data_IF_299489711697
#
_entry.id   IF_299489711697
#
_cell.length_a   1.000
_cell.length_b   1.000
_cell.length_c   1.000
_cell.angle_alpha   90.00
_cell.angle_beta   90.00
_cell.angle_gamma   90.00
#
_symmetry.space_group_name_H-M   'P 1'
#
loop_
_entity.id
_entity.type
_entity.pdbx_description
1 polymer ?
#
# COMPACT_ATOMS: atom_id res chain seq x y z
N UNK A 1 6.01 2.85 -2.60
CA UNK A 1 5.17 1.99 -2.36
C UNK A 1 4.13 1.21 -3.11
N UNK A 2 3.52 -0.18 -4.16
CA UNK A 2 2.55 -0.17 -4.59
C UNK A 2 1.50 -0.56 -4.09
N UNK A 3 0.79 0.78 -3.50
CA UNK A 3 -0.76 0.98 -3.23
C UNK A 3 -1.75 0.47 -3.99
N UNK A 4 -1.84 0.13 -4.96
CA UNK A 4 -2.55 -0.23 -5.81
C UNK A 4 -2.58 -2.00 -7.02
N UNK A 5 -1.37 -2.50 -6.17
CA UNK A 5 -1.06 -3.48 -6.72
C UNK A 5 -0.48 -3.89 -8.33
N UNK A 6 0.02 -3.03 -8.57
CA UNK A 6 0.38 -3.15 -10.34
C UNK A 6 1.38 -4.62 -10.17
N UNK A 7 1.87 -4.58 -9.17
CA UNK A 7 2.92 -5.86 -9.34
C UNK A 7 2.47 -7.12 -8.87
N UNK A 8 2.72 -8.49 -9.11
CA UNK A 8 1.74 -9.59 -8.62
C UNK A 8 2.19 -9.58 -6.90
N UNK A 9 1.87 -10.22 -5.87
CA UNK A 9 2.37 -10.76 -4.50
C UNK A 9 2.97 -12.05 -4.69
N UNK A 10 4.39 -12.16 -4.40
CA UNK A 10 5.16 -13.12 -4.65
C UNK A 10 5.64 -13.37 -3.34
N UNK A 11 5.69 -14.50 -3.11
CA UNK A 11 6.58 -15.06 -2.07
C UNK A 11 8.43 -14.14 -2.00
N UNK A 12 8.90 -13.86 -1.11
CA UNK A 12 10.12 -13.30 -1.60
C UNK A 12 11.26 -13.77 -2.28
N UNK A 13 11.67 -15.19 -1.53
CA UNK A 13 12.38 -15.79 -2.94
C UNK A 13 11.84 -16.15 -4.60
N UNK A 14 10.58 -15.70 -4.35
CA UNK A 14 10.14 -16.02 -6.08
C UNK A 14 10.24 -14.06 -6.73
N UNK A 15 10.91 -13.34 -5.96
CA UNK A 15 10.70 -12.33 -6.40
C UNK A 15 11.82 -12.36 -7.66
N UNK A 16 11.72 -11.69 -9.00
CA UNK A 16 12.42 -11.48 -9.85
C UNK A 16 13.61 -10.60 -9.49
N UNK A 17 14.76 -10.23 -9.80
CA UNK A 17 15.75 -10.30 -8.81
C UNK A 17 15.60 -8.73 -9.56
N UNK A 18 16.43 -7.89 -8.03
CA UNK A 18 16.38 -6.24 -8.62
C UNK A 18 17.14 -6.14 -10.45
N UNK A 19 16.51 -4.93 -10.98
CA UNK A 19 17.01 -5.21 -12.32
C UNK A 19 18.68 -4.88 -12.04
N UNK A 20 19.61 -5.51 -12.68
CA UNK A 20 21.07 -4.87 -12.28
C UNK A 20 21.87 -3.93 -12.62
N UNK A 21 20.88 -3.19 -13.63
CA UNK A 21 21.26 -2.25 -14.91
C UNK A 21 20.36 -1.09 -14.87
N UNK A 22 19.62 -1.07 -13.48
CA UNK A 22 18.66 -0.05 -13.45
C UNK A 22 19.84 1.26 -12.80
N UNK A 23 19.63 2.22 -13.77
CA UNK A 23 20.00 3.75 -13.40
C UNK A 23 19.79 4.26 -11.52
N UNK A 24 18.82 3.81 -11.07
CA UNK A 24 18.09 4.46 -10.11
C UNK A 24 17.71 3.51 -9.48
N UNK A 25 18.34 2.13 -8.68
CA UNK A 25 18.45 1.62 -7.89
C UNK A 25 17.66 1.83 -6.64
N UNK A 26 17.43 3.31 -6.34
CA UNK A 26 16.50 3.94 -5.25
C UNK A 26 15.27 4.27 -5.21
N UNK A 27 15.15 3.45 -6.49
CA UNK A 27 13.54 4.20 -6.96
C UNK A 27 12.58 3.06 -6.76
N UNK A 28 13.11 1.61 -6.46
CA UNK A 28 12.12 0.60 -6.75
C UNK A 28 11.18 0.76 -5.60
N UNK A 29 9.94 0.23 -5.67
CA UNK A 29 8.91 0.68 -4.80
C UNK A 29 8.51 -0.93 -4.05
N UNK A 30 8.27 -0.48 -3.03
CA UNK A 30 8.53 -1.63 -1.74
C UNK A 30 7.54 -2.69 -2.50
N UNK A 31 7.81 -3.89 -2.30
CA UNK A 31 6.71 -4.80 -2.85
C UNK A 31 5.66 -5.42 -1.68
N UNK A 32 4.49 -6.24 -1.84
CA UNK A 32 3.85 -7.36 -1.33
C UNK A 32 4.11 -8.32 -1.25
N UNK A 33 4.31 -8.80 0.07
CA UNK A 33 4.59 -10.53 0.52
C UNK A 33 3.27 -11.35 1.05
N UNK A 34 3.01 -12.39 0.99
CA UNK A 34 1.89 -13.11 1.51
C UNK A 34 2.78 -13.51 2.91
N UNK A 35 1.27 -13.30 3.50
CA UNK A 35 0.79 -14.13 5.06
C UNK A 35 0.68 -15.25 4.83
N UNK A 36 1.05 -16.27 5.33
CA UNK A 36 0.97 -17.84 4.78
C UNK A 36 1.57 -18.55 4.06
N UNK A 37 1.41 -19.28 3.46
CA UNK A 37 1.03 -20.15 1.98
C UNK A 37 0.95 -19.29 1.27
N UNK A 38 1.46 -18.89 -0.10
CA UNK A 38 1.71 -18.16 -1.15
C UNK A 38 0.32 -18.77 -2.35
N UNK A 39 0.11 -19.48 -2.44
CA UNK A 39 -0.98 -20.19 -3.09
C UNK A 39 -2.43 -20.10 -2.68
N UNK A 40 -2.44 -19.54 -1.65
CA UNK A 40 -3.35 -18.53 -1.47
C UNK A 40 -4.22 -16.75 -1.43
N UNK A 41 -2.80 -16.87 -2.23
CA UNK A 41 -3.34 -15.36 -2.59
C UNK A 41 -3.26 -15.07 -4.36
N UNK A 42 -4.11 -14.45 -4.25
CA UNK A 42 -3.94 -15.03 -6.18
C UNK A 42 -4.42 -12.96 -7.02
N UNK A 43 -4.10 -13.21 -7.89
CA UNK A 43 -4.57 -11.65 -8.47
C UNK A 43 -5.67 -11.93 -9.29
N UNK A 44 -6.74 -11.13 -8.82
CA UNK A 44 -7.75 -11.65 -9.24
C UNK A 44 -8.11 -10.48 -10.65
N UNK A 45 -8.27 -10.99 -11.81
CA UNK A 45 -8.22 -9.76 -12.89
C UNK A 45 -9.80 -9.91 -13.84
N UNK A 46 -10.89 -10.24 -12.91
CA UNK A 46 -12.11 -10.23 -13.21
C UNK A 46 -12.85 -9.23 -13.33
N UNK A 47 -12.84 -8.51 -11.72
CA UNK A 47 -13.60 -7.24 -11.23
C UNK A 47 -12.14 -6.27 -10.57
N UNK A 48 -11.14 -6.05 -10.75
CA UNK A 48 -10.21 -5.20 -10.34
C UNK A 48 -10.76 -3.83 -9.79
N UNK A 49 -10.38 -3.24 -8.58
CA UNK A 49 -10.76 -2.53 -8.15
C UNK A 49 -10.23 -1.03 -9.18
N UNK A 50 -9.00 -1.10 -9.76
CA UNK A 50 -8.05 -0.26 -10.52
C UNK A 50 -7.39 -0.99 -10.96
N UNK A 51 -6.66 -0.47 -12.11
CA UNK A 51 -5.59 -1.48 -12.61
C UNK A 51 -5.96 -2.79 -13.46
N UNK A 52 -4.89 -3.51 -13.52
CA UNK A 52 -5.25 -4.81 -14.39
C UNK A 52 -5.58 -5.82 -13.17
N UNK A 53 -5.71 -5.71 -11.96
CA UNK A 53 -5.76 -6.81 -11.15
C UNK A 53 -6.30 -6.33 -9.66
N UNK A 54 -6.36 -7.29 -8.87
CA UNK A 54 -6.22 -7.06 -7.60
C UNK A 54 -6.17 -8.57 -6.25
N UNK A 55 -5.25 -8.39 -5.33
CA UNK A 55 -4.86 -8.96 -4.87
C UNK A 55 -6.14 -9.63 -4.01
N UNK A 56 -6.57 -11.33 -4.22
CA UNK A 56 -7.52 -11.99 -3.32
C UNK A 56 -7.06 -12.90 -2.70
N UNK A 57 -7.09 -13.08 -1.08
CA UNK A 57 -6.97 -13.93 -0.18
C UNK A 57 -8.03 -14.79 0.05
N UNK A 58 -7.51 -16.09 -0.20
CA UNK A 58 -8.58 -17.11 0.12
C UNK A 58 -7.99 -17.60 1.67
N UNK A 59 -9.42 -17.50 2.38
CA UNK A 59 -9.30 -17.73 4.14
C UNK A 59 -9.56 -18.88 4.56
N UNK A 60 -9.18 -19.34 5.50
CA UNK A 60 -9.18 -20.23 6.51
C UNK A 60 -9.22 -20.72 7.88
N UNK A 61 -9.95 -21.48 8.24
CA UNK A 61 -10.53 -21.09 9.98
C UNK A 61 -9.39 -22.07 10.20
N UNK A 62 -8.33 -22.32 10.10
CA UNK A 62 -7.03 -23.16 10.58
C UNK A 62 -5.99 -22.45 10.98
N UNK A 63 -5.89 -21.21 10.10
CA UNK A 63 -4.69 -19.92 10.34
C UNK A 63 -5.35 -18.60 9.47
N UNK A 64 -4.68 -17.55 10.17
CA UNK A 64 -4.97 -16.51 9.48
C UNK A 64 -3.72 -16.56 8.18
N UNK A 65 -4.40 -16.10 7.20
CA UNK A 65 -4.07 -15.46 5.75
C UNK A 65 -3.87 -13.78 5.67
N UNK A 66 -3.32 -13.91 4.69
CA UNK A 66 -3.29 -12.82 4.37
C UNK A 66 -2.27 -11.61 3.30
N UNK A 67 -2.15 -10.39 3.36
CA UNK A 67 -0.93 -10.03 2.93
C UNK A 67 0.08 -9.23 3.44
N UNK A 68 1.53 -8.38 3.23
CA UNK A 68 2.01 -7.91 4.02
C UNK A 68 3.20 -7.02 3.29
N UNK A 69 3.74 -5.77 3.72
CA UNK A 69 4.95 -4.66 3.45
C UNK A 69 5.10 -4.59 3.84
N UNK A 70 6.60 -4.33 4.65
CA UNK A 70 7.86 -4.03 5.41
C UNK A 70 8.16 -3.02 4.74
N UNK A 71 9.06 -2.65 5.34
CA UNK A 71 9.99 -1.28 5.15
C UNK A 71 9.56 0.24 5.46
N UNK A 72 8.55 0.08 5.86
CA UNK A 72 7.71 1.58 7.22
C UNK A 72 8.64 2.07 7.72
N UNK A 73 8.51 3.86 7.46
CA UNK A 73 9.34 4.29 9.14
C UNK A 73 8.02 5.22 9.52
N UNK A 74 8.40 4.61 10.98
CA UNK A 74 6.93 4.69 12.29
C UNK A 74 8.38 5.34 13.40
N UNK A 75 7.50 6.60 13.97
CA UNK A 75 7.60 6.48 14.79
C UNK A 75 6.72 7.05 15.97
N UNK A 76 7.93 6.66 17.43
CA UNK A 76 6.94 6.71 18.08
C UNK A 76 5.94 7.73 18.75
N UNK A 77 4.61 7.55 19.32
CA UNK A 77 3.73 8.46 19.69
C UNK A 77 3.38 9.16 18.40
N UNK A 78 3.82 8.82 16.92
CA UNK A 78 3.38 9.70 16.22
C UNK A 78 1.78 9.13 15.70
N UNK A 79 0.86 9.97 15.21
CA UNK A 79 -0.29 9.13 14.61
C UNK A 79 -0.12 8.99 13.12
N UNK A 80 -1.15 8.37 13.03
CA UNK A 80 -0.97 8.03 11.10
C UNK A 80 -2.40 7.19 10.51
N UNK A 81 -3.03 7.88 9.42
CA UNK A 81 -4.39 7.63 9.43
C UNK A 81 -4.02 7.06 7.60
N UNK A 82 -4.96 6.13 7.54
CA UNK A 82 -5.38 5.63 6.73
C UNK A 82 -6.73 4.84 6.38
N UNK A 83 -6.66 4.21 5.05
CA UNK A 83 -7.83 3.74 4.85
C UNK A 83 -7.53 3.01 3.26
N UNK A 84 -8.26 1.58 3.72
CA UNK A 84 -8.01 0.68 2.63
C UNK A 84 -9.48 0.19 1.71
N UNK A 85 -8.72 -0.25 0.25
CA UNK A 85 -10.70 -0.54 -0.11
C UNK A 85 -10.75 -2.33 -0.23
N UNK A 86 -11.49 -2.50 0.59
CA UNK A 86 -11.93 -3.96 0.99
C UNK A 86 -12.87 -4.59 0.58
N UNK A 87 -12.83 -5.74 -0.20
CA UNK A 87 -14.50 -6.68 -0.50
C UNK A 87 -13.88 -8.08 0.43
N UNK A 88 -15.21 -8.24 0.53
CA UNK A 88 -15.41 -10.13 1.23
C UNK A 88 -16.67 -10.59 1.05
N UNK A 89 -16.58 -12.13 0.89
CA UNK A 89 -17.29 -13.04 1.17
C UNK A 89 -18.45 -12.85 2.26
N UNK A 90 -19.26 -13.15 2.70
CA UNK A 90 -19.96 -13.78 4.08
C UNK A 90 -18.91 -14.64 4.96
N UNK A 91 -18.50 -14.43 5.79
CA UNK A 91 -18.36 -15.45 6.77
C UNK A 91 -16.90 -14.32 7.16
N UNK A 92 -16.06 -13.75 6.12
CA UNK A 92 -14.49 -13.15 6.34
C UNK A 92 -14.38 -12.28 7.20
N UNK A 93 -13.85 -12.87 8.41
CA UNK A 93 -13.26 -11.72 9.53
C UNK A 93 -12.02 -10.88 8.97
N UNK A 94 -11.70 -9.68 8.43
CA UNK A 94 -10.44 -9.03 7.97
C UNK A 94 -10.51 -7.93 9.29
N UNK A 95 -8.50 -7.58 9.39
CA UNK A 95 -8.22 -6.97 9.91
C UNK A 95 -6.92 -6.21 9.24
N UNK A 96 -6.68 -4.89 9.92
CA UNK A 96 -5.08 -4.60 9.31
C UNK A 96 -4.32 -4.25 10.45
N UNK A 97 -2.99 -4.55 10.23
CA UNK A 97 -2.37 -4.06 11.63
C UNK A 97 -0.78 -3.39 11.06
N UNK A 98 -0.40 -2.39 12.00
CA UNK A 98 0.80 -1.91 11.61
C UNK A 98 1.82 -2.61 13.22
N UNK A 99 2.85 -2.95 12.43
CA UNK A 99 3.85 -3.65 13.34
C UNK A 99 4.66 -2.61 13.75
N UNK A 100 5.76 -2.90 14.70
CA UNK A 100 7.11 -2.05 14.69
C UNK A 100 7.87 -2.55 15.67
N UNK A 101 7.72 -4.16 15.91
CA UNK A 101 8.89 -5.10 16.37
C UNK A 101 7.85 -6.63 16.67
N UNK A 102 9.04 -7.28 17.05
CA UNK A 102 8.19 -8.68 17.16
C UNK A 102 7.26 -8.80 17.63
N UNK A 103 7.42 -8.27 19.02
CA UNK A 103 6.48 -9.06 20.26
C UNK A 103 4.64 -8.48 20.31
N UNK A 104 4.12 -9.11 20.92
CA UNK A 104 2.65 -8.75 20.96
C UNK A 104 1.95 -7.27 20.75
N UNK A 105 3.03 -6.84 22.14
CA UNK A 105 2.99 -5.40 22.02
C UNK A 105 3.10 -4.34 21.25
N UNK A 106 4.30 -4.97 20.36
CA UNK A 106 4.87 -4.03 18.89
C UNK A 106 4.22 -3.42 18.14
N UNK A 107 3.04 -3.75 18.02
CA UNK A 107 1.84 -3.55 16.77
C UNK A 107 0.93 -2.84 17.58
N UNK A 108 -0.38 -2.54 16.67
CA UNK A 108 -1.57 -2.11 16.68
C UNK A 108 -2.31 -2.49 15.91
N UNK A 109 -3.60 -3.60 16.10
CA UNK A 109 -4.67 -3.90 14.87
C UNK A 109 -5.61 -2.90 15.70
N UNK A 110 -6.11 -3.45 13.85
CA UNK A 110 -7.39 -2.52 13.70
C UNK A 110 -8.32 -3.37 13.04
N UNK A 111 -9.53 -4.40 13.85
CA UNK A 111 -10.32 -5.22 12.87
C UNK A 111 -11.56 -4.34 12.42
N UNK A 112 -12.11 -5.07 11.30
CA UNK A 112 -13.44 -4.45 10.96
C UNK A 112 -14.20 -5.25 11.36
N UNK A 113 -15.40 -4.58 11.88
CA UNK A 113 -16.54 -5.11 12.01
C UNK A 113 -17.74 -5.69 11.44
N UNK A 114 -17.57 -5.40 9.41
CA UNK A 114 -17.71 -6.02 8.23
C UNK A 114 -17.14 -5.32 7.11
N UNK A 115 -17.10 -5.89 6.43
CA UNK A 115 -16.37 -5.86 4.96
C UNK A 115 -18.01 -6.22 4.23
N UNK A 116 -18.28 -5.76 2.97
CA UNK A 116 -18.98 -5.49 2.08
C UNK A 116 -18.45 -6.37 1.06
N UNK A 117 -19.42 -6.83 0.40
CA UNK A 117 -19.09 -7.81 -0.62
C UNK A 117 -19.20 -6.94 -2.17
N UNK A 118 -18.77 -5.35 -2.27
CA UNK A 118 -18.23 -4.75 -3.03
C UNK A 118 -17.26 -3.90 -2.37
N UNK A 119 -16.36 -3.16 -3.39
CA UNK A 119 -15.35 -2.38 -2.75
C UNK A 119 -15.08 -1.30 -2.19
N UNK A 120 -15.49 -1.41 -0.68
CA UNK A 120 -15.92 -0.23 0.26
C UNK A 120 -14.80 0.15 0.67
N UNK A 121 -14.46 1.57 1.18
CA UNK A 121 -13.27 2.47 1.63
C UNK A 121 -13.46 2.23 2.78
N UNK A 122 -12.45 1.59 3.61
CA UNK A 122 -13.05 1.35 5.14
C UNK A 122 -11.40 2.55 5.86
N UNK A 123 -11.88 2.89 6.85
CA UNK A 123 -10.86 4.08 7.22
C UNK A 123 -9.99 3.15 8.58
N UNK A 124 -8.99 3.57 9.10
CA UNK A 124 -8.21 3.42 10.06
C UNK A 124 -7.08 4.16 10.86
N UNK A 125 -7.15 3.97 11.64
CA UNK A 125 -5.86 4.97 12.06
C UNK A 125 -4.76 3.84 13.22
N UNK A 126 -3.38 4.52 13.15
CA UNK A 126 -2.55 3.66 14.58
C UNK A 126 -1.80 4.70 15.17
N UNK A 127 -1.04 4.41 16.57
CA UNK A 127 0.14 5.65 16.68
C UNK A 127 1.02 4.33 17.19
N UNK A 128 1.77 4.71 16.60
CA UNK A 128 2.98 3.82 16.28
C UNK A 128 3.89 3.89 18.26
N UNK A 129 3.63 2.51 18.62
CA UNK A 129 4.38 2.64 20.22
C UNK A 129 6.24 2.80 20.27
N UNK A 130 6.65 2.87 19.27
CA UNK A 130 8.15 2.88 19.31
C UNK A 130 8.74 3.46 17.59
N UNK A 131 10.15 3.61 17.43
CA UNK A 131 10.57 4.20 16.51
C UNK A 131 10.83 2.95 15.80
N UNK A 132 11.01 2.53 14.54
CA UNK A 132 11.20 1.43 13.62
C UNK A 132 10.98 2.15 12.07
N UNK A 133 11.95 1.75 11.59
CA UNK A 133 12.62 2.19 10.36
C UNK A 133 12.15 0.91 9.06
N UNK A 134 11.75 -0.27 9.86
CA UNK A 134 11.44 -1.47 8.83
C UNK A 134 9.98 -2.04 9.43
N UNK A 135 9.16 -1.42 9.89
CA UNK A 135 7.53 -1.25 10.43
C UNK A 135 6.90 -1.90 9.36
N UNK A 136 6.11 -2.79 9.37
CA UNK A 136 5.25 -3.76 8.54
C UNK A 136 3.87 -3.49 8.34
N UNK A 137 3.55 -3.00 7.57
CA UNK A 137 1.89 -2.92 7.45
C UNK A 137 0.69 -4.09 7.03
N UNK A 138 0.32 -5.16 7.23
CA UNK A 138 -0.49 -6.45 7.45
C UNK A 138 -2.02 -6.05 7.16
N UNK A 139 -2.25 -6.95 5.87
CA UNK A 139 -4.22 -7.27 5.64
C UNK A 139 -4.06 -8.67 5.95
N UNK A 140 -4.95 -9.14 6.97
CA UNK A 140 -4.71 -10.36 7.18
C UNK A 140 -6.47 -10.70 7.51
N UNK A 141 -6.79 -12.03 7.23
CA UNK A 141 -8.18 -12.26 7.66
C UNK A 141 -8.46 -13.28 7.85
N UNK A 142 -9.20 -14.13 8.59
CA UNK A 142 -9.72 -15.63 9.20
C UNK A 142 -11.07 -15.76 9.20
N UNK A 143 -11.58 -16.90 9.29
CA UNK A 143 -12.76 -17.41 8.83
C UNK A 143 -12.71 -18.56 7.41
N UNK A 144 -14.67 -18.06 6.86
CA UNK A 144 -14.73 -18.38 5.56
C UNK A 144 -14.43 -17.78 4.35
N UNK A 145 -14.39 -18.45 3.35
CA UNK A 145 -14.04 -17.84 1.69
C UNK A 145 -12.98 -16.82 1.36
N UNK A 146 -13.19 -15.49 1.33
CA UNK A 146 -12.21 -14.57 0.54
C UNK A 146 -12.28 -13.16 1.06
N UNK A 147 -11.38 -12.45 1.16
CA UNK A 147 -11.23 -10.79 0.71
C UNK A 147 -10.59 -10.27 -0.61
N UNK A 148 -10.84 -9.58 -1.01
CA UNK A 148 -9.96 -8.86 -1.98
C UNK A 148 -9.21 -7.19 -1.54
N UNK A 149 -8.50 -6.66 -1.71
CA UNK A 149 -7.66 -5.55 -1.47
C UNK A 149 -7.29 -5.01 -2.98
N UNK A 150 -8.21 -3.49 -2.63
CA UNK A 150 -8.47 -2.95 -4.03
C UNK A 150 -7.42 -1.55 -4.09
N UNK A 151 -7.09 -0.88 -2.98
CA UNK A 151 -6.01 -0.10 -2.60
C UNK A 151 -5.86 0.45 -1.15
N UNK A 152 -4.59 0.73 -1.19
CA UNK A 152 -4.49 0.88 0.65
C UNK A 152 -3.93 2.40 0.27
N UNK A 153 -3.58 2.98 1.67
CA UNK A 153 -3.12 4.47 2.25
C UNK A 153 -2.83 4.58 3.35
N UNK A 154 -1.88 4.77 3.59
CA UNK A 154 -1.19 4.87 5.27
C UNK A 154 -0.31 6.22 4.86
N UNK A 155 -0.55 7.01 6.03
CA UNK A 155 0.13 8.44 5.98
C UNK A 155 0.24 9.07 7.25
N UNK A 156 1.35 9.58 7.67
CA UNK A 156 1.21 10.41 8.84
C UNK A 156 0.03 11.46 9.25
N UNK A 157 -0.68 11.41 10.30
CA UNK A 157 -1.95 12.00 10.33
C UNK A 157 -1.92 13.53 10.06
N UNK A 158 -0.90 14.18 10.36
CA UNK A 158 0.03 15.68 9.90
C UNK A 158 -0.13 16.08 8.39
N UNK A 159 0.03 14.95 7.46
CA UNK A 159 0.27 15.30 6.10
C UNK A 159 -0.94 16.44 5.59
N UNK A 160 -0.11 17.24 4.64
CA UNK A 160 -0.95 18.61 4.45
C UNK A 160 -1.28 17.78 2.58
N UNK A 161 -2.62 17.59 2.68
CA UNK A 161 -3.15 16.99 1.17
C UNK A 161 -2.36 15.38 0.56
N UNK A 162 -1.58 14.59 1.51
CA UNK A 162 -0.84 13.68 0.91
C UNK A 162 0.69 14.10 0.98
N UNK A 163 1.54 15.29 1.32
CA UNK A 163 2.18 15.49 1.08
C UNK A 163 2.93 15.61 2.80
N UNK A 164 4.39 15.29 2.80
CA UNK A 164 5.08 15.14 4.02
C UNK A 164 5.16 16.74 4.63
N UNK A 165 4.84 17.24 5.77
CA UNK A 165 4.79 18.56 6.18
C UNK A 165 6.52 19.38 6.00
N UNK A 166 7.08 18.50 6.42
CA UNK A 166 8.51 18.67 6.39
C UNK A 166 9.08 19.43 4.95
N UNK A 167 8.96 18.60 4.12
CA UNK A 167 9.24 19.19 2.42
C UNK A 167 8.21 20.38 2.22
N UNK A 168 7.00 20.30 2.57
CA UNK A 168 6.21 21.12 1.96
C UNK A 168 6.74 22.87 2.63
N UNK A 169 7.23 22.71 4.04
CA UNK A 169 7.73 23.92 4.64
C UNK A 169 8.59 24.04 3.81
N UNK A 170 9.85 23.39 3.77
CA UNK A 170 10.78 23.59 3.26
C UNK A 170 10.73 24.87 1.74
N UNK A 171 9.60 23.86 0.99
CA UNK A 171 9.53 24.70 -0.51
C UNK A 171 8.77 25.82 0.06
N UNK A 172 8.26 26.12 0.70
CA UNK A 172 7.61 27.32 0.86
C UNK A 172 8.70 28.37 1.17
N UNK A 173 9.43 28.18 1.97
CA UNK A 173 10.19 28.81 2.86
C UNK A 173 11.17 29.38 1.44
N UNK A 174 11.40 28.78 0.35
CA UNK A 174 12.73 28.85 -0.86
C UNK A 174 12.49 30.11 -1.41
N UNK A 175 10.67 30.74 -1.41
CA UNK A 175 9.63 31.95 -2.16
C UNK A 175 10.10 31.98 -3.52
N UNK A 176 10.39 30.83 -4.05
CA UNK A 176 10.21 30.87 -5.83
C UNK A 176 9.00 31.17 -6.60
N UNK A 177 9.40 31.69 -7.62
CA UNK A 177 8.23 32.48 -7.95
C UNK A 177 7.21 31.75 -9.61
N UNK A 178 8.18 30.64 -9.69
CA UNK A 178 7.72 29.71 -10.30
C UNK A 178 8.18 28.16 -10.37
N UNK A 179 7.31 26.77 -10.10
CA UNK A 179 7.72 26.00 -10.04
C UNK A 179 7.46 25.17 -11.77
N UNK A 180 8.40 24.28 -12.36
CA UNK A 180 8.25 23.39 -13.31
C UNK A 180 8.04 21.99 -12.69
N UNK A 181 6.42 21.72 -13.34
CA UNK A 181 6.20 20.49 -12.82
C UNK A 181 5.18 19.64 -13.65
N UNK A 182 5.16 18.89 -14.17
CA UNK A 182 5.58 17.47 -13.49
C UNK A 182 6.83 17.07 -14.20
N UNK A 183 8.03 18.51 -15.13
CA UNK A 183 8.71 17.79 -16.05
C UNK A 183 9.90 17.22 -16.20
N UNK A 184 11.22 17.44 -16.61
CA UNK A 184 12.13 16.85 -16.63
C UNK A 184 11.74 15.63 -17.76
N UNK A 185 12.18 14.20 -17.74
CA UNK A 185 12.00 12.78 -18.23
C UNK A 185 10.83 11.98 -17.99
N UNK A 186 10.04 12.61 -16.60
CA UNK A 186 8.81 11.92 -16.38
C UNK A 186 7.75 12.38 -17.35
N UNK A 187 7.46 13.37 -17.57
CA UNK A 187 6.68 14.14 -18.44
C UNK A 187 6.22 13.13 -19.75
N UNK A 188 7.65 12.57 -20.55
CA UNK A 188 7.30 12.01 -21.43
C UNK A 188 6.65 11.05 -21.67
N UNK A 189 5.71 10.05 -20.42
CA UNK A 189 4.91 9.06 -20.59
C UNK A 189 4.00 9.11 -19.05
N UNK A 190 3.84 10.49 -18.97
CA UNK A 190 2.88 11.21 -18.32
C UNK A 190 1.42 11.20 -18.99
N UNK A 191 0.60 11.03 -18.27
CA UNK A 191 -0.86 11.49 -18.38
C UNK A 191 -1.61 11.88 -17.35
N UNK A 192 -2.32 13.42 -18.30
CA UNK A 192 -2.57 14.02 -16.67
C UNK A 192 -4.08 13.36 -15.97
N UNK A 193 -4.79 12.95 -16.87
CA UNK A 193 -6.43 12.11 -17.19
C UNK A 193 -5.90 11.50 -16.15
N UNK A 194 -5.25 10.55 -16.02
CA UNK A 194 -4.97 9.41 -14.68
C UNK A 194 -4.36 10.14 -13.77
N UNK A 195 -4.22 11.54 -13.44
CA UNK A 195 -4.00 12.23 -11.93
C UNK A 195 -4.85 13.27 -11.43
N UNK A 196 -6.19 13.38 -12.00
CA UNK A 196 -6.87 14.17 -11.65
C UNK A 196 -8.11 12.93 -10.95
N UNK A 197 -8.79 13.58 -10.06
CA UNK A 197 -10.15 12.75 -9.37
C UNK A 197 -9.23 12.43 -8.30
N UNK A 198 -10.22 11.28 -7.48
CA UNK A 198 -10.05 10.41 -6.59
C UNK A 198 -8.84 9.55 -6.79
N UNK A 199 -7.54 10.10 -5.74
CA UNK A 199 -6.57 9.59 -5.56
C UNK A 199 -6.36 7.69 -6.12
N UNK A 200 -7.32 7.19 -5.04
CA UNK A 200 -7.30 5.94 -5.06
C UNK A 200 -8.01 5.04 -6.57
N UNK A 201 -8.20 5.63 -7.35
CA UNK A 201 -9.48 5.16 -8.77
C UNK A 201 -8.19 5.57 -9.66
N UNK A 202 -6.71 6.25 -9.52
CA UNK A 202 -5.95 6.92 -10.54
C UNK A 202 -5.09 5.41 -11.05
N UNK A 203 -5.03 5.02 -12.11
CA UNK A 203 -4.37 3.81 -12.92
C UNK A 203 -3.21 4.02 -12.24
N UNK A 204 -2.53 2.98 -11.84
CA UNK A 204 -1.04 2.55 -11.42
C UNK A 204 -0.49 2.59 -13.16
N UNK A 205 0.77 2.97 -13.12
CA UNK A 205 1.57 2.75 -14.53
C UNK A 205 2.84 2.83 -14.38
N UNK A 206 3.97 2.07 -15.03
CA UNK A 206 5.21 2.12 -14.52
C UNK A 206 6.03 3.36 -15.56
N UNK A 207 6.69 3.52 -14.86
CA UNK A 207 7.76 4.89 -15.41
C UNK A 207 8.83 4.51 -15.93
N UNK A 208 8.81 4.11 -16.99
CA UNK A 208 10.34 3.44 -17.80
C UNK A 208 11.27 4.80 -17.71
N UNK A 209 10.99 5.92 -17.72
CA UNK A 209 12.04 7.04 -17.77
C UNK A 209 13.11 6.70 -16.05
N UNK A 210 12.39 6.27 -15.18
CA UNK A 210 13.05 6.33 -13.74
C UNK A 210 12.67 4.85 -13.34
N UNK A 211 13.02 3.90 -14.07
CA UNK A 211 12.41 1.81 -14.10
C UNK A 211 11.66 1.78 -12.79
N UNK A 212 10.40 2.21 -12.55
CA UNK A 212 9.62 2.59 -11.41
C UNK A 212 7.86 2.59 -12.00
N UNK A 213 7.43 2.03 -10.93
CA UNK A 213 6.18 2.22 -10.79
C UNK A 213 5.70 3.77 -9.89
N UNK A 214 4.29 4.06 -10.52
CA UNK A 214 4.01 4.90 -10.15
C UNK A 214 2.20 4.30 -9.73
N UNK A 215 1.69 4.50 -8.55
CA UNK A 215 0.65 3.95 -7.57
C UNK A 215 0.21 5.58 -6.56
#
# INVERSE_FOLDING_TARGET
DDRKFFNPILPKADEPPRRAHSPFPGMQVRRWHPLGPAQFVTMDTRAPFVGVHSPRVALSAAAPRGIEQSGLDVRRGRRYTGYIYLRATPGAKVSVALLWGPGAQARQTVTFAYVPGHFTRLPFHFTAGANDRDATFRVTGAGTGAFTVGAVSLMPADNIDGFRPGPVRLLRAEHFGFMRFPGGNFVSNFNWYHSVGKRATRPPFFDHAWDTVKS
#
